data_IF_335968546860
#
_entry.id   IF_335968546860
#
_cell.length_a   1.000
_cell.length_b   1.000
_cell.length_c   1.000
_cell.angle_alpha   90.00
_cell.angle_beta   90.00
_cell.angle_gamma   90.00
#
_symmetry.space_group_name_H-M   'P 1'
#
loop_
_entity.id
_entity.type
_entity.pdbx_description
1 polymer ?
#
# COMPACT_ATOMS: atom_id res chain seq x y z
N UNK A 1 4.53 2.72 10.31
CA UNK A 1 3.36 1.76 10.36
C UNK A 1 3.98 0.82 10.57
N UNK A 2 3.31 -0.44 11.10
CA UNK A 2 3.64 -1.73 11.44
C UNK A 2 4.60 -2.66 10.30
N UNK A 3 4.36 -2.09 9.24
CA UNK A 3 4.79 -2.88 8.22
C UNK A 3 6.24 -2.35 7.84
N UNK A 4 6.43 -1.06 7.71
CA UNK A 4 7.36 -0.37 8.09
C UNK A 4 8.59 -0.75 8.80
N UNK A 5 8.23 -1.06 10.09
CA UNK A 5 9.09 -1.70 11.34
C UNK A 5 9.52 -2.59 10.73
N UNK A 6 8.82 -3.77 10.66
CA UNK A 6 8.68 -4.82 10.06
C UNK A 6 9.98 -5.01 9.22
N UNK A 7 9.64 -4.20 8.31
CA UNK A 7 11.24 -4.73 7.12
C UNK A 7 12.31 -3.67 7.58
N UNK A 8 12.26 -2.89 8.23
CA UNK A 8 13.43 -1.68 9.18
C UNK A 8 14.11 -3.02 9.80
N UNK A 9 13.75 -4.13 10.54
CA UNK A 9 14.33 -4.79 11.85
C UNK A 9 14.85 -5.70 11.16
N UNK A 10 13.91 -6.05 9.57
CA UNK A 10 14.84 -7.39 8.35
C UNK A 10 15.76 -6.90 8.35
N UNK A 11 15.90 -5.69 7.43
CA UNK A 11 17.11 -5.21 7.12
C UNK A 11 18.37 -4.82 8.15
N UNK A 12 17.72 -3.99 9.36
CA UNK A 12 18.93 -4.47 10.37
C UNK A 12 19.51 -5.41 10.76
N UNK A 13 18.91 -6.53 11.06
CA UNK A 13 19.57 -7.72 10.88
C UNK A 13 20.50 -8.25 9.97
N UNK A 14 20.14 -8.24 8.83
CA UNK A 14 20.88 -8.76 7.85
C UNK A 14 22.15 -7.93 7.61
N UNK A 15 21.93 -6.45 8.02
CA UNK A 15 23.45 -5.31 7.60
C UNK A 15 23.88 -5.96 8.38
N UNK A 16 23.61 -6.06 10.14
CA UNK A 16 24.08 -5.80 11.07
C UNK A 16 25.60 -7.08 11.22
N UNK A 17 25.00 -8.39 10.62
CA UNK A 17 25.76 -9.75 10.02
C UNK A 17 26.49 -9.22 9.20
N UNK A 18 26.46 -8.65 8.41
CA UNK A 18 27.16 -8.36 7.36
C UNK A 18 28.37 -6.85 7.65
N UNK A 19 28.08 -6.34 9.10
CA UNK A 19 29.35 -5.16 9.48
C UNK A 19 28.45 -4.49 8.94
N UNK A 20 27.74 -4.11 8.21
CA UNK A 20 26.98 -2.56 7.83
C UNK A 20 26.20 -1.90 9.24
N UNK A 21 26.24 -0.28 8.84
CA UNK A 21 25.70 0.07 10.26
C UNK A 21 24.67 1.06 9.00
N UNK A 22 22.89 0.77 9.90
CA UNK A 22 22.07 1.46 9.14
C UNK A 22 21.43 3.08 9.53
N UNK A 23 21.57 4.18 8.70
CA UNK A 23 21.02 4.70 8.83
C UNK A 23 19.44 5.05 8.96
N UNK A 24 18.59 5.69 9.55
CA UNK A 24 17.21 6.16 9.31
C UNK A 24 17.01 7.43 8.92
N UNK A 25 15.87 7.44 8.31
CA UNK A 25 15.83 8.86 7.66
C UNK A 25 14.15 8.97 7.94
N UNK A 26 12.83 9.50 8.34
CA UNK A 26 11.29 9.08 8.59
C UNK A 26 11.17 10.30 7.29
N UNK A 27 10.55 9.81 6.32
CA UNK A 27 9.82 10.91 5.47
C UNK A 27 8.61 11.62 5.51
N UNK A 28 7.53 10.96 6.07
CA UNK A 28 6.38 10.75 6.67
C UNK A 28 5.14 10.98 5.52
N UNK A 29 5.87 9.73 4.30
CA UNK A 29 5.64 9.94 3.07
C UNK A 29 5.36 11.21 2.00
N UNK A 30 6.10 12.10 2.16
CA UNK A 30 6.29 13.38 2.04
C UNK A 30 7.24 12.90 1.20
N UNK A 31 6.69 12.98 -0.56
CA UNK A 31 7.63 13.12 -1.89
C UNK A 31 8.99 14.31 -1.92
N UNK A 32 8.45 15.66 -1.40
CA UNK A 32 9.60 16.18 -1.62
C UNK A 32 11.09 15.67 -0.03
N UNK A 33 10.61 15.10 0.95
CA UNK A 33 11.41 14.93 1.55
C UNK A 33 12.02 13.22 1.47
N UNK A 34 11.16 12.72 0.40
CA UNK A 34 12.05 11.73 0.24
C UNK A 34 13.39 11.67 -0.81
N UNK A 35 12.97 12.77 -1.85
CA UNK A 35 14.04 13.49 -2.46
C UNK A 35 14.61 14.24 -1.85
N UNK A 36 14.70 15.01 -1.19
CA UNK A 36 15.87 15.89 -0.40
C UNK A 36 17.00 14.54 0.75
N UNK A 37 16.41 13.49 1.25
CA UNK A 37 17.10 12.57 1.42
C UNK A 37 17.82 11.72 1.07
N UNK A 38 17.22 11.51 -0.54
CA UNK A 38 18.32 10.55 -1.37
C UNK A 38 18.96 11.40 -2.18
N UNK A 39 19.10 12.96 -2.16
CA UNK A 39 19.73 14.00 -2.75
C UNK A 39 21.26 13.98 -0.92
N UNK A 40 20.42 14.31 0.37
CA UNK A 40 21.89 14.04 0.87
C UNK A 40 22.44 12.26 1.24
N UNK A 41 22.06 11.39 1.10
CA UNK A 41 22.38 9.93 1.36
C UNK A 41 23.11 9.67 -0.38
N UNK A 42 23.28 10.31 -1.23
CA UNK A 42 23.78 9.90 -2.26
C UNK A 42 25.11 10.74 -2.23
N UNK A 43 25.48 11.74 -1.76
CA UNK A 43 26.22 12.96 -1.23
C UNK A 43 27.07 12.63 0.27
N UNK A 44 26.75 11.21 0.93
CA UNK A 44 27.38 11.37 2.01
C UNK A 44 27.90 10.36 1.97
N UNK A 45 28.78 10.02 2.40
CA UNK A 45 29.43 8.45 2.40
C UNK A 45 28.75 6.73 2.62
N UNK A 46 27.84 6.59 2.06
CA UNK A 46 26.63 5.43 2.28
C UNK A 46 26.88 4.35 1.24
N UNK A 47 26.94 3.38 1.14
CA UNK A 47 27.51 2.15 0.41
C UNK A 47 26.13 1.91 -0.17
N UNK A 48 24.97 2.32 -0.12
CA UNK A 48 23.76 2.01 -0.42
C UNK A 48 22.20 2.21 -0.08
N UNK A 49 21.62 2.61 -0.83
CA UNK A 49 20.01 3.21 0.09
C UNK A 49 18.67 2.38 -0.26
N UNK A 50 18.36 2.11 0.69
CA UNK A 50 17.05 1.49 0.81
C UNK A 50 15.88 2.01 0.79
N UNK A 51 15.17 2.33 -0.29
CA UNK A 51 13.76 3.48 -0.78
C UNK A 51 12.63 3.23 -0.01
N UNK A 52 11.70 2.62 1.11
CA UNK A 52 10.67 1.85 1.13
C UNK A 52 9.47 3.30 0.70
N UNK A 53 9.06 3.62 -0.41
CA UNK A 53 8.23 4.44 -0.79
C UNK A 53 7.21 3.77 -1.02
N UNK A 54 6.12 5.33 -0.92
CA UNK A 54 4.31 4.93 -1.23
C UNK A 54 3.73 5.40 -2.49
N UNK A 55 4.35 6.54 -3.23
CA UNK A 55 4.08 7.10 -4.35
C UNK A 55 5.73 6.83 -5.01
N UNK A 56 5.68 6.68 -6.80
CA UNK A 56 6.74 7.33 -6.98
C UNK A 56 6.47 8.18 -8.01
N UNK A 57 7.08 9.44 -7.93
CA UNK A 57 6.72 10.50 -9.52
C UNK A 57 7.63 10.62 -10.28
N UNK A 58 7.59 11.21 -11.28
CA UNK A 58 8.42 11.37 -12.53
C UNK A 58 9.96 12.06 -11.45
N UNK A 59 9.72 12.60 -10.82
CA UNK A 59 10.73 13.11 -10.25
C UNK A 59 11.67 12.06 -9.14
N UNK A 60 11.33 11.15 -8.76
CA UNK A 60 11.86 9.74 -7.64
C UNK A 60 12.44 9.21 -9.23
N UNK A 61 11.13 9.09 -10.10
CA UNK A 61 12.60 8.23 -11.11
C UNK A 61 13.70 8.95 -11.85
N UNK A 62 13.29 9.83 -11.62
CA UNK A 62 15.00 11.00 -12.17
C UNK A 62 15.87 10.35 -11.46
N UNK A 63 15.31 10.70 -9.91
CA UNK A 63 16.78 10.91 -8.90
C UNK A 63 17.19 9.70 -8.76
N UNK A 64 16.11 8.30 -8.74
CA UNK A 64 16.90 6.91 -8.56
C UNK A 64 17.56 6.66 -10.20
N UNK A 65 17.38 6.89 -11.31
CA UNK A 65 18.15 6.70 -11.97
C UNK A 65 19.49 7.25 -12.03
N UNK A 66 19.52 8.52 -11.62
CA UNK A 66 20.61 9.58 -11.56
C UNK A 66 21.58 8.96 -10.17
N UNK A 67 20.82 7.64 -9.15
CA UNK A 67 21.78 7.56 -8.30
C UNK A 67 22.87 7.24 -8.47
N UNK A 68 24.07 7.53 -7.35
CA UNK A 68 25.21 7.56 -7.90
C UNK A 68 26.06 6.01 -6.57
N UNK A 69 25.18 5.88 -6.13
CA UNK A 69 25.27 4.36 -5.13
C UNK A 69 23.67 3.37 -5.47
N UNK A 70 24.14 2.64 -5.06
CA UNK A 70 23.53 1.47 -5.05
C UNK A 70 21.98 1.27 -4.30
N UNK A 71 20.94 1.42 -5.67
CA UNK A 71 19.57 1.94 -4.44
C UNK A 71 18.34 0.83 -4.52
N UNK A 72 17.80 0.38 -3.99
CA UNK A 72 16.58 -0.69 -3.71
C UNK A 72 15.23 -0.57 -3.32
N UNK A 73 14.68 -0.42 -3.88
CA UNK A 73 13.11 0.19 -3.69
C UNK A 73 12.12 -1.12 -2.81
N UNK A 74 11.66 -0.67 -1.81
CA UNK A 74 10.66 -1.63 -1.06
C UNK A 74 9.21 -1.07 -1.24
N UNK A 75 8.11 -2.08 -1.87
CA UNK A 75 6.55 -1.78 -1.82
C UNK A 75 6.46 -1.54 -3.01
N UNK A 76 7.00 -0.96 -4.16
CA UNK A 76 6.85 -0.39 -5.57
C UNK A 76 7.96 -1.05 -6.62
N UNK A 77 7.32 -1.46 -7.51
CA UNK A 77 7.86 -1.59 -8.70
C UNK A 77 8.05 -0.65 -9.64
N UNK A 78 9.17 -0.72 -10.06
CA UNK A 78 10.16 0.76 -11.10
C UNK A 78 10.94 -0.06 -11.81
N UNK A 79 10.74 0.31 -13.66
CA UNK A 79 11.33 -0.29 -14.35
C UNK A 79 13.08 0.68 -13.95
N UNK A 80 13.94 -0.37 -14.25
CA UNK A 80 15.43 -0.20 -14.21
C UNK A 80 15.94 -0.17 -13.01
N UNK A 81 14.96 -0.23 -11.73
CA UNK A 81 15.70 -0.41 -10.37
C UNK A 81 15.43 -1.83 -10.12
N UNK A 82 16.41 -2.22 -8.67
CA UNK A 82 16.19 -3.19 -8.18
C UNK A 82 15.33 -3.02 -7.17
N UNK A 83 14.36 -4.12 -6.60
CA UNK A 83 12.90 -4.11 -6.58
C UNK A 83 12.29 -4.91 -5.48
N UNK A 84 12.38 -4.93 -4.73
CA UNK A 84 11.45 -6.27 -3.66
C UNK A 84 9.82 -5.50 -3.14
N UNK A 85 9.18 -6.11 -4.42
CA UNK A 85 7.65 -6.11 -3.79
C UNK A 85 6.26 -7.07 -3.78
N UNK A 86 5.59 -7.18 -3.63
CA UNK A 86 4.29 -8.02 -3.48
C UNK A 86 3.93 -7.85 -4.71
N UNK A 87 2.89 -8.76 -5.45
CA UNK A 87 2.06 -9.07 -6.82
C UNK A 87 0.76 -8.69 -6.17
N UNK A 88 0.78 -6.75 -6.07
CA UNK A 88 -0.56 -6.65 -4.93
C UNK A 88 -1.39 -6.58 -6.12
N UNK A 89 -1.49 -6.91 -7.15
CA UNK A 89 -3.05 -7.01 -8.39
C UNK A 89 -3.18 -8.56 -8.18
N UNK A 90 -2.03 -9.72 -8.11
CA UNK A 90 -2.66 -10.90 -8.33
C UNK A 90 -3.14 -10.91 -6.68
N UNK A 91 -2.66 -10.55 -5.47
CA UNK A 91 -3.43 -11.18 -4.57
C UNK A 91 -4.68 -10.90 -4.60
N UNK A 92 -4.68 -9.43 -4.65
CA UNK A 92 -6.16 -8.79 -4.80
C UNK A 92 -7.38 -9.30 -5.60
N UNK A 93 -6.66 -9.79 -6.78
CA UNK A 93 -7.36 -10.42 -8.14
C UNK A 93 -8.21 -12.18 -6.81
N UNK A 94 -6.74 -13.02 -6.61
CA UNK A 94 -7.19 -14.06 -5.96
C UNK A 94 -8.10 -13.86 -4.34
N UNK A 95 -8.49 -12.81 -4.08
CA UNK A 95 -8.94 -12.29 -2.75
C UNK A 95 -10.57 -12.31 -3.88
N UNK A 96 -11.14 -11.18 -4.48
CA UNK A 96 -11.76 -10.91 -4.94
C UNK A 96 -12.86 -12.20 -5.60
N UNK A 97 -11.94 -12.88 -6.83
CA UNK A 97 -12.69 -14.11 -7.08
C UNK A 97 -12.84 -15.01 -6.37
N UNK A 98 -12.54 -15.61 -4.99
CA UNK A 98 -12.56 -16.37 -4.11
C UNK A 98 -13.74 -16.24 -3.12
N UNK A 99 -14.00 -14.60 -3.07
CA UNK A 99 -15.32 -14.19 -2.42
C UNK A 99 -16.89 -14.58 -3.08
N UNK A 100 -16.70 -14.52 -4.27
CA UNK A 100 -17.66 -15.05 -5.15
C UNK A 100 -18.43 -16.28 -5.16
N UNK A 101 -19.72 -16.61 -4.49
CA UNK A 101 -20.43 -17.81 -3.95
C UNK A 101 -20.03 -17.51 -2.71
N UNK A 102 -18.86 -17.28 -2.15
CA UNK A 102 -19.40 -17.23 -0.20
C UNK A 102 -19.88 -16.14 0.17
N UNK A 103 -19.88 -14.76 -0.62
CA UNK A 103 -20.89 -13.75 -0.08
C UNK A 103 -21.78 -13.42 -0.98
N UNK A 104 -22.79 -13.50 -0.11
CA UNK A 104 -24.03 -13.33 -1.22
C UNK A 104 -24.74 -11.34 -0.62
N UNK A 105 -24.85 -10.91 -1.43
CA UNK A 105 -25.30 -9.78 -1.47
C UNK A 105 -24.03 -8.39 -1.86
N UNK A 106 -24.26 -7.17 -1.39
CA UNK A 106 -23.83 -6.23 -1.64
C UNK A 106 -22.22 -6.08 -1.44
N UNK A 107 -21.31 -6.31 -1.78
CA UNK A 107 -19.72 -6.36 -1.86
C UNK A 107 -19.18 -4.47 -2.15
N UNK A 108 -18.34 -4.07 -0.54
CA UNK A 108 -17.87 -2.92 -0.85
C UNK A 108 -16.37 -2.92 -0.71
N UNK A 109 -15.68 -1.85 -1.29
CA UNK A 109 -14.26 -1.86 -1.03
C UNK A 109 -13.52 -0.46 -0.77
N UNK A 110 -12.86 -0.40 0.66
CA UNK A 110 -12.15 0.68 1.05
C UNK A 110 -10.82 0.76 0.96
N UNK A 111 -10.57 1.39 -0.29
CA UNK A 111 -9.30 1.54 -1.15
C UNK A 111 -8.26 3.05 -0.07
N UNK A 112 -7.22 3.60 -1.25
CA UNK A 112 -6.69 4.64 -0.50
C UNK A 112 -6.00 5.34 -2.20
N UNK A 113 -5.39 6.10 -2.10
CA UNK A 113 -5.29 6.86 -3.92
C UNK A 113 -4.86 5.78 -4.50
N UNK A 114 -5.30 6.36 -5.47
CA UNK A 114 -4.60 5.69 -6.81
C UNK A 114 -3.37 6.15 -7.40
N UNK A 115 -2.65 7.20 -6.93
CA UNK A 115 -1.61 7.30 -7.04
C UNK A 115 -0.71 6.52 -6.11
N UNK A 116 -0.86 5.98 -5.14
CA UNK A 116 0.05 4.64 -4.53
C UNK A 116 -0.48 3.57 -5.51
N UNK A 117 0.74 3.48 -6.66
CA UNK A 117 0.20 2.34 -7.43
C UNK A 117 0.37 1.01 -6.56
N UNK A 118 0.79 0.50 -5.94
CA UNK A 118 0.62 -1.10 -5.54
C UNK A 118 -0.85 -1.10 -4.64
N UNK A 119 -0.93 0.07 -3.47
CA UNK A 119 -1.77 -0.58 -2.33
C UNK A 119 -3.18 0.22 -2.96
N UNK A 120 -2.99 1.36 -4.03
CA UNK A 120 -4.27 2.26 -4.23
C UNK A 120 -4.79 1.54 -5.88
N UNK A 121 -4.12 1.62 -6.96
CA UNK A 121 -4.05 1.12 -8.18
C UNK A 121 -4.23 -0.14 -8.16
N UNK A 122 -3.55 -1.61 -8.19
CA UNK A 122 -3.08 -2.42 -8.02
C UNK A 122 -4.27 -3.45 -7.45
N UNK A 123 -4.75 -2.99 -6.46
CA UNK A 123 -5.34 -3.88 -5.49
C UNK A 123 -6.55 -3.51 -5.61
N UNK A 124 -7.06 -2.58 -6.09
CA UNK A 124 -7.97 -1.66 -6.56
C UNK A 124 -8.55 -3.08 -7.51
N UNK A 125 -7.61 -2.83 -8.59
CA UNK A 125 -8.00 -3.49 -10.06
C UNK A 125 -7.58 -4.73 -9.74
N UNK A 126 -6.71 -5.32 -9.33
CA UNK A 126 -7.09 -6.93 -8.91
C UNK A 126 -8.31 -7.14 -8.64
N UNK A 127 -8.53 -6.67 -7.26
CA UNK A 127 -9.78 -7.12 -6.48
C UNK A 127 -11.03 -6.44 -7.63
N UNK A 128 -11.14 -5.63 -8.17
CA UNK A 128 -12.34 -5.57 -9.16
C UNK A 128 -12.24 -6.58 -10.60
N UNK A 129 -11.24 -6.77 -10.82
CA UNK A 129 -10.81 -8.22 -12.14
C UNK A 129 -11.53 -9.45 -11.25
N UNK A 130 -11.12 -9.73 -10.16
CA UNK A 130 -11.05 -10.96 -9.53
C UNK A 130 -12.74 -10.84 -9.20
N UNK A 131 -13.82 -10.16 -9.03
CA UNK A 131 -14.98 -9.93 -9.16
C UNK A 131 -15.43 -10.11 -10.27
N UNK A 132 -15.01 -9.42 -11.15
CA UNK A 132 -15.42 -9.33 -12.61
C UNK A 132 -15.42 -10.99 -13.13
N UNK A 133 -14.57 -11.67 -12.65
CA UNK A 133 -14.12 -12.84 -13.73
C UNK A 133 -14.87 -13.81 -13.27
N UNK A 134 -15.71 -13.67 -11.34
CA UNK A 134 -16.58 -14.64 -11.29
C UNK A 134 -17.99 -14.26 -11.53
N UNK A 135 -18.42 -13.47 -12.48
CA UNK A 135 -19.56 -12.68 -13.23
C UNK A 135 -20.30 -11.15 -12.03
N UNK A 136 -19.12 -11.03 -11.20
CA UNK A 136 -19.89 -9.86 -10.39
C UNK A 136 -19.10 -8.46 -10.63
N UNK A 137 -19.86 -6.84 -10.43
CA UNK A 137 -19.36 -5.96 -11.10
C UNK A 137 -19.57 -5.35 -9.66
N UNK A 138 -18.11 -4.83 -9.30
CA UNK A 138 -17.73 -3.66 -8.30
C UNK A 138 -18.16 -2.20 -8.50
N UNK A 139 -19.73 -2.01 -7.57
CA UNK A 139 -20.48 -0.72 -7.94
C UNK A 139 -19.56 0.52 -7.33
N UNK A 140 -19.35 1.38 -8.06
CA UNK A 140 -18.78 2.91 -7.45
C UNK A 140 -18.93 3.18 -6.42
N UNK A 141 -20.29 2.96 -6.52
CA UNK A 141 -21.05 3.58 -5.34
C UNK A 141 -20.89 3.16 -3.91
N UNK A 142 -19.89 1.75 -3.89
CA UNK A 142 -19.18 0.94 -2.57
C UNK A 142 -17.97 0.75 -2.28
N UNK A 143 -17.66 1.59 -3.31
CA UNK A 143 -16.20 2.45 -3.40
C UNK A 143 -16.05 3.42 -2.01
N UNK A 144 -14.82 3.12 -1.39
CA UNK A 144 -14.44 4.64 -0.16
C UNK A 144 -13.01 4.75 -0.36
N UNK A 145 -12.78 6.05 -0.05
CA UNK A 145 -11.36 6.22 -0.05
C UNK A 145 -10.60 6.61 1.78
N UNK A 146 -10.09 5.83 2.01
CA UNK A 146 -9.56 5.80 3.33
C UNK A 146 -7.61 6.44 2.90
N UNK A 147 -6.93 6.26 4.38
CA UNK A 147 -5.52 6.43 4.20
C UNK A 147 -4.78 5.95 4.96
N UNK A 148 -5.06 4.87 5.07
CA UNK A 148 -3.30 3.62 5.76
C UNK A 148 -3.41 3.79 7.22
N UNK A 149 -5.17 4.38 7.97
CA UNK A 149 -5.28 4.57 9.25
C UNK A 149 -6.61 4.02 10.04
N UNK A 150 -6.42 3.52 11.33
CA UNK A 150 -7.58 2.92 11.71
C UNK A 150 -8.54 3.78 11.77
N UNK A 151 -8.39 5.10 12.33
CA UNK A 151 -9.55 6.12 11.73
C UNK A 151 -10.03 6.30 10.51
N UNK A 152 -9.62 6.28 9.21
CA UNK A 152 -10.07 6.66 7.84
C UNK A 152 -10.80 5.21 7.64
N UNK A 153 -10.38 3.65 8.04
CA UNK A 153 -11.01 2.58 7.40
C UNK A 153 -12.46 3.09 8.27
N UNK A 154 -12.21 3.37 9.27
CA UNK A 154 -13.32 3.41 10.77
C UNK A 154 -14.84 4.59 9.91
N UNK A 155 -14.03 5.40 9.41
CA UNK A 155 -14.75 6.91 9.08
C UNK A 155 -15.43 6.18 7.88
N UNK A 156 -14.71 5.77 6.78
CA UNK A 156 -15.29 5.41 4.95
C UNK A 156 -16.08 3.98 5.83
N UNK A 157 -16.17 3.33 6.76
CA UNK A 157 -17.02 2.39 6.61
C UNK A 157 -18.26 2.45 7.28
N UNK A 158 -18.16 3.85 8.12
CA UNK A 158 -19.33 4.41 8.79
C UNK A 158 -20.22 5.19 8.06
N UNK A 159 -19.25 6.07 6.88
CA UNK A 159 -20.42 6.60 5.63
C UNK A 159 -21.06 5.26 4.90
N UNK A 160 -19.95 4.46 4.77
CA UNK A 160 -20.49 3.41 3.76
C UNK A 160 -21.87 2.66 4.47
N UNK A 161 -22.09 2.09 5.65
CA UNK A 161 -23.01 2.10 6.22
C UNK A 161 -24.21 2.82 6.49
N UNK A 162 -23.93 4.28 6.26
CA UNK A 162 -24.92 5.24 6.79
C UNK A 162 -25.58 4.93 5.23
N UNK A 163 -24.92 4.95 4.04
CA UNK A 163 -25.51 4.97 2.50
C UNK A 163 -26.46 3.63 2.04
N UNK A 164 -25.41 3.01 2.66
CA UNK A 164 -25.93 1.39 2.26
C UNK A 164 -25.94 0.22 3.34
N UNK A 165 -27.00 0.81 4.44
CA UNK A 165 -26.68 -0.39 5.58
C UNK A 165 -26.63 -1.97 5.13
N UNK A 166 -27.50 -2.58 4.10
CA UNK A 166 -27.21 -3.48 3.33
C UNK A 166 -26.36 -4.10 3.03
N UNK A 167 -25.07 -3.73 3.23
CA UNK A 167 -23.62 -3.86 2.91
C UNK A 167 -23.65 -5.31 3.43
N UNK A 168 -23.17 -6.81 2.83
CA UNK A 168 -22.95 -7.83 3.25
C UNK A 168 -21.42 -8.47 3.20
N UNK A 169 -20.48 -7.36 2.80
CA UNK A 169 -18.88 -7.74 3.29
C UNK A 169 -18.39 -6.11 2.55
N UNK A 170 -17.27 -5.91 3.35
CA UNK A 170 -15.85 -4.94 2.99
C UNK A 170 -14.90 -5.52 3.17
N UNK A 171 -14.30 -5.08 1.44
CA UNK A 171 -12.97 -5.55 1.51
C UNK A 171 -12.08 -4.28 1.68
N UNK A 172 -11.01 -4.40 2.55
CA UNK A 172 -9.91 -3.72 2.66
C UNK A 172 -8.64 -3.22 2.32
N UNK A 173 -8.08 -2.67 1.78
CA UNK A 173 -6.74 -2.39 1.05
C UNK A 173 -5.66 -2.61 2.21
N UNK A 174 -6.10 -2.55 3.61
CA UNK A 174 -5.22 -2.86 4.46
C UNK A 174 -5.68 -2.99 5.20
N UNK A 175 -5.10 -4.14 6.30
CA UNK A 175 -5.13 -4.47 7.95
C UNK A 175 -5.42 -3.59 8.99
N UNK A 176 -4.86 -2.58 8.78
CA UNK A 176 -4.80 -1.56 9.61
C UNK A 176 -6.54 -0.53 9.30
N UNK A 177 -7.19 -0.42 7.68
CA UNK A 177 -7.96 -0.10 7.89
C UNK A 177 -9.37 -1.11 7.77
N UNK A 178 -9.29 -2.17 7.68
CA UNK A 178 -9.52 -3.21 7.98
C UNK A 178 -10.70 -3.26 9.43
N UNK A 179 -9.47 -3.36 10.27
CA UNK A 179 -9.46 -2.75 11.77
C UNK A 179 -10.24 -2.00 12.52
N UNK A 180 -9.76 -1.13 11.47
CA UNK A 180 -11.04 0.92 11.63
C UNK A 180 -12.54 0.30 11.19
N UNK A 181 -12.75 -0.48 10.38
CA UNK A 181 -14.19 -1.02 9.62
C UNK A 181 -14.88 -1.65 10.44
N UNK A 182 -13.86 -2.56 11.16
CA UNK A 182 -14.77 -3.87 11.68
C UNK A 182 -15.23 -2.55 13.23
N UNK A 183 -13.90 -1.65 13.64
CA UNK A 183 -15.27 -1.02 15.04
C UNK A 183 -16.19 -0.66 14.23
N UNK A 184 -16.53 0.24 13.01
CA UNK A 184 -17.66 0.54 12.48
C UNK A 184 -18.38 -0.37 12.50
N UNK A 185 -18.66 -1.32 12.15
CA UNK A 185 -19.51 -2.12 12.04
C UNK A 185 -20.00 -2.77 13.52
N UNK A 186 -19.32 -3.12 14.52
CA UNK A 186 -19.54 -3.43 15.82
C UNK A 186 -20.52 -2.36 16.53
N UNK A 187 -20.08 -1.03 16.20
CA UNK A 187 -20.63 0.05 16.87
C UNK A 187 -22.18 0.14 15.84
N UNK A 188 -22.34 -0.83 14.67
CA UNK A 188 -23.63 -0.17 14.01
C UNK A 188 -25.19 -1.41 14.25
#
# INVERSE_FOLDING_TARGET
>A
SESVSRITAGIGQVLGRRGYQMLLANTDNVAERELEYLDLFQNHPVDGIVLVATMITDEHRAAIASCRVPIVLIGQNVEGAACVYHDDYEAAYELGHALVGRVEGKIAYIGVTEEDRAAGYDRRRGFEAGLLAAGVVLDPHLVRRGSFTLDSGYRAARELLADVPDVSFIACATDTMAAGALRALDEA
#
